data_IF_814044103518
#
_entry.id   IF_814044103518
#
_cell.length_a   1.000
_cell.length_b   1.000
_cell.length_c   1.000
_cell.angle_alpha   90.00
_cell.angle_beta   90.00
_cell.angle_gamma   90.00
#
_symmetry.space_group_name_H-M   'P 1'
#
loop_
_entity.id
_entity.type
_entity.pdbx_description
1 polymer ?
#
# COMPACT_ATOMS: atom_id res chain seq x y z
N UNK A 1 19.39 -8.71 3.21
CA UNK A 1 17.90 -8.15 3.74
C UNK A 1 16.50 -8.84 2.79
N UNK A 2 16.30 -8.12 1.20
CA UNK A 2 15.49 -8.79 0.53
C UNK A 2 15.20 -10.34 0.68
N UNK A 3 15.87 -10.73 -0.09
CA UNK A 3 16.54 -12.47 -0.30
C UNK A 3 16.14 -12.88 1.17
N UNK A 4 16.06 -12.74 2.05
CA UNK A 4 16.00 -13.72 3.41
C UNK A 4 14.41 -12.73 3.86
N UNK A 5 13.64 -12.15 3.38
CA UNK A 5 12.42 -11.52 3.88
C UNK A 5 11.59 -12.35 2.42
N UNK A 6 12.03 -12.21 1.76
CA UNK A 6 11.46 -13.26 0.39
C UNK A 6 11.16 -14.93 0.95
N UNK A 7 12.44 -15.34 1.37
CA UNK A 7 12.42 -16.90 2.27
C UNK A 7 11.09 -17.12 3.10
N UNK A 8 11.92 -15.64 3.64
CA UNK A 8 10.10 -15.97 5.06
C UNK A 8 8.73 -16.20 4.45
N UNK A 9 8.29 -15.37 3.37
CA UNK A 9 7.67 -14.87 2.85
C UNK A 9 7.16 -15.97 2.23
N UNK A 10 8.26 -16.97 1.52
CA UNK A 10 7.68 -18.61 0.68
C UNK A 10 6.60 -18.98 1.77
N UNK A 11 7.39 -19.19 2.57
CA UNK A 11 6.58 -20.29 3.96
C UNK A 11 5.55 -19.85 4.69
N UNK A 12 5.57 -18.35 4.64
CA UNK A 12 4.55 -17.57 5.54
C UNK A 12 3.72 -16.35 4.40
N UNK A 13 3.71 -15.87 3.62
CA UNK A 13 3.46 -14.98 2.69
C UNK A 13 2.85 -13.76 3.90
N UNK A 14 2.31 -13.64 4.87
CA UNK A 14 1.97 -12.46 5.57
C UNK A 14 2.21 -12.26 6.45
N UNK A 15 3.68 -13.58 7.42
CA UNK A 15 4.11 -13.22 8.22
C UNK A 15 4.39 -11.54 9.06
N UNK A 16 5.43 -10.72 7.48
CA UNK A 16 5.34 -9.05 8.47
C UNK A 16 4.35 -8.78 8.32
N UNK A 17 3.17 -8.84 7.60
CA UNK A 17 2.03 -7.88 7.43
C UNK A 17 1.40 -8.37 9.02
N UNK A 18 1.39 -9.58 9.23
CA UNK A 18 1.15 -9.44 11.45
C UNK A 18 1.46 -8.93 11.93
N UNK A 19 3.34 -9.24 12.19
CA UNK A 19 3.86 -8.42 12.88
C UNK A 19 3.67 -6.63 12.67
N UNK A 20 3.55 -6.40 11.62
CA UNK A 20 3.10 -5.14 11.68
C UNK A 20 2.04 -4.57 12.31
N UNK A 21 1.18 -5.13 11.90
CA UNK A 21 0.17 -4.77 12.98
C UNK A 21 -0.22 -5.01 14.41
N UNK A 22 0.38 -6.27 14.49
CA UNK A 22 0.53 -6.33 16.14
C UNK A 22 1.37 -5.12 16.93
N UNK A 23 2.25 -5.35 16.17
CA UNK A 23 3.45 -4.00 16.58
C UNK A 23 2.79 -2.25 16.67
N UNK A 24 2.13 -2.03 15.58
CA UNK A 24 1.33 -0.98 15.92
C UNK A 24 0.36 -1.05 16.96
N UNK A 25 -0.29 -1.84 17.44
CA UNK A 25 -1.42 -2.04 18.59
C UNK A 25 -0.53 -1.96 19.36
N UNK A 26 0.14 -2.45 19.96
CA UNK A 26 0.63 -2.18 20.92
C UNK A 26 1.57 -0.55 21.12
N UNK A 27 1.65 -0.44 20.24
CA UNK A 27 2.74 0.91 20.38
C UNK A 27 1.71 1.94 20.86
N UNK A 28 0.17 1.46 20.44
CA UNK A 28 -1.25 2.45 20.82
C UNK A 28 -1.57 2.09 22.29
N UNK A 29 -0.74 1.51 22.87
CA UNK A 29 -1.34 0.45 24.15
C UNK A 29 -3.05 -0.12 23.87
N UNK A 30 -2.65 -1.00 22.62
CA UNK A 30 -4.36 -1.65 22.37
C UNK A 30 -5.45 -0.77 22.55
N UNK A 31 -5.18 0.62 22.21
CA UNK A 31 -6.32 1.64 22.36
C UNK A 31 -6.59 1.81 20.51
N UNK A 32 -7.92 1.47 20.33
CA UNK A 32 -8.69 1.35 18.95
C UNK A 32 -8.56 2.50 17.96
N UNK A 33 -7.81 2.24 16.92
CA UNK A 33 -7.80 3.48 16.11
C UNK A 33 -8.86 3.16 14.72
N UNK A 34 -9.81 4.75 14.38
CA UNK A 34 -10.62 4.42 13.30
C UNK A 34 -10.04 4.11 12.39
N UNK A 35 -8.66 4.36 11.92
CA UNK A 35 -7.72 4.38 10.59
C UNK A 35 -6.77 3.93 10.72
N UNK A 36 -6.66 2.63 9.88
CA UNK A 36 -5.32 2.09 10.02
C UNK A 36 -4.40 2.67 8.38
N UNK A 37 -3.68 2.74 8.23
CA UNK A 37 -2.48 3.20 7.00
C UNK A 37 -1.02 1.87 6.76
N UNK A 38 -1.87 1.34 5.83
CA UNK A 38 -0.65 0.57 5.42
C UNK A 38 0.35 1.27 3.87
N UNK A 39 0.93 1.54 4.13
CA UNK A 39 1.82 2.95 3.06
C UNK A 39 2.86 1.71 2.37
N UNK A 40 3.34 0.84 3.15
CA UNK A 40 4.67 0.23 2.10
C UNK A 40 4.55 -1.25 1.41
N UNK A 41 2.97 -1.34 0.84
CA UNK A 41 2.14 -2.71 -0.06
C UNK A 41 3.01 -3.21 -1.17
N UNK A 42 3.58 -4.14 -1.35
CA UNK A 42 4.12 -4.72 -2.35
C UNK A 42 3.92 -5.42 -2.96
N UNK A 43 3.48 -6.65 -2.67
CA UNK A 43 2.87 -7.80 -3.13
C UNK A 43 1.39 -8.62 -3.41
N UNK A 44 0.89 -8.59 -3.89
CA UNK A 44 -0.33 -9.59 -4.14
C UNK A 44 -1.16 -10.00 -2.60
N UNK A 45 -0.08 -10.44 -1.76
CA UNK A 45 -0.07 -11.17 -0.65
C UNK A 45 -0.82 -10.08 0.50
N UNK A 46 0.01 -8.99 0.75
CA UNK A 46 -0.38 -7.87 1.11
C UNK A 46 -1.38 -7.39 0.85
N UNK A 47 -2.15 -7.29 0.01
CA UNK A 47 -3.59 -6.97 -0.82
C UNK A 47 -4.51 -8.28 -0.43
N UNK A 48 -4.24 -9.57 -0.92
CA UNK A 48 -4.95 -10.36 -1.09
C UNK A 48 -5.28 -10.82 1.37
N UNK A 49 -4.42 -10.57 2.11
CA UNK A 49 -4.62 -10.61 3.71
C UNK A 49 -6.11 -9.86 3.68
N UNK A 50 -6.41 -8.59 3.49
CA UNK A 50 -7.38 -8.22 3.74
C UNK A 50 -9.16 -8.68 3.41
N UNK A 51 -8.87 -9.72 2.02
CA UNK A 51 -9.75 -10.15 1.54
C UNK A 51 -9.82 -11.74 2.08
N UNK A 52 -8.97 -12.42 2.57
CA UNK A 52 -8.87 -13.04 3.49
C UNK A 52 -9.72 -13.77 5.09
N UNK A 53 -10.51 -14.11 5.43
CA UNK A 53 -11.25 -14.65 6.87
C UNK A 53 -10.33 -15.20 7.79
N UNK A 54 -9.19 -15.86 7.32
CA UNK A 54 -8.43 -16.60 7.89
C UNK A 54 -7.39 -16.33 8.66
N UNK A 55 -7.09 -15.44 7.87
CA UNK A 55 -5.93 -14.27 7.92
C UNK A 55 -6.17 -12.89 9.10
N UNK A 56 -7.65 -12.11 8.49
CA UNK A 56 -8.07 -11.40 9.77
C UNK A 56 -9.42 -11.08 9.36
N UNK A 57 -10.23 -10.78 10.59
CA UNK A 57 -11.24 -10.65 10.43
C UNK A 57 -12.22 -8.91 10.14
N UNK A 58 -12.56 -8.75 9.09
CA UNK A 58 -12.75 -7.19 8.88
C UNK A 58 -14.45 -7.30 8.56
N UNK A 59 -15.38 -7.89 9.25
CA UNK A 59 -17.04 -7.94 9.32
C UNK A 59 -17.25 -6.54 9.56
N UNK A 60 -17.91 -6.04 8.44
CA UNK A 60 -19.20 -5.21 8.34
C UNK A 60 -18.52 -3.77 8.73
N UNK A 61 -17.57 -3.43 9.80
CA UNK A 61 -17.49 -2.08 10.49
C UNK A 61 -15.93 -1.50 9.73
N UNK A 62 -15.48 -2.46 8.89
CA UNK A 62 -14.28 -2.38 8.60
C UNK A 62 -14.32 -2.14 6.86
N UNK A 63 -13.71 -1.02 6.14
CA UNK A 63 -13.85 -0.65 4.71
C UNK A 63 -12.19 -0.50 4.25
N UNK A 64 -12.15 -1.52 3.37
CA UNK A 64 -10.45 -2.06 2.70
C UNK A 64 -10.60 -0.69 1.73
N UNK A 65 -9.76 0.66 2.05
CA UNK A 65 -9.54 1.14 0.46
C UNK A 65 -7.85 0.68 0.19
N UNK A 66 -7.96 0.71 -1.32
CA UNK A 66 -6.98 0.48 -1.91
C UNK A 66 -6.32 1.67 -3.11
N UNK A 67 -5.11 2.13 -2.52
CA UNK A 67 -4.96 3.71 -3.15
C UNK A 67 -3.56 3.46 -3.97
N UNK A 68 -3.43 2.93 -5.60
CA UNK A 68 -2.60 3.06 -6.12
C UNK A 68 -1.82 4.49 -6.83
N UNK A 69 -0.42 4.97 -6.44
CA UNK A 69 -0.13 6.19 -6.73
C UNK A 69 1.16 5.74 -7.97
N UNK A 70 1.07 6.54 -9.16
CA UNK A 70 1.98 6.54 -9.61
C UNK A 70 2.42 7.83 -10.51
N UNK A 71 3.24 7.99 -11.05
CA UNK A 71 4.34 8.82 -11.89
C UNK A 71 4.64 8.70 -12.81
N UNK A 72 4.42 9.61 -13.96
CA UNK A 72 5.09 9.28 -15.20
C UNK A 72 6.61 9.28 -15.41
N UNK A 73 7.41 8.66 -16.23
CA UNK A 73 8.65 8.24 -16.38
C UNK A 73 9.32 9.69 -16.37
N UNK A 74 8.92 11.08 -17.20
CA UNK A 74 8.96 12.14 -17.41
C UNK A 74 9.02 13.05 -16.50
N UNK A 75 8.57 12.93 -15.57
CA UNK A 75 8.42 13.30 -14.32
C UNK A 75 9.55 12.57 -12.95
N UNK A 76 9.15 11.64 -13.33
CA UNK A 76 10.32 11.09 -12.20
C UNK A 76 11.26 10.92 -12.59
N UNK A 77 11.84 11.05 -13.59
CA UNK A 77 13.47 11.74 -14.16
C UNK A 77 13.50 12.84 -14.28
N UNK A 78 12.60 14.02 -14.23
CA UNK A 78 12.61 15.09 -13.69
C UNK A 78 13.32 15.55 -12.05
N UNK A 79 12.43 14.65 -11.28
CA UNK A 79 12.97 14.18 -10.09
C UNK A 79 14.13 13.53 -9.27
N UNK A 80 15.03 12.60 -10.50
CA UNK A 80 16.51 12.66 -10.40
C UNK A 80 16.34 11.12 -10.47
N UNK A 81 15.08 10.40 -10.72
CA UNK A 81 15.28 8.78 -11.15
C UNK A 81 15.86 8.93 -12.15
N UNK A 82 16.63 8.10 -12.00
CA UNK A 82 17.51 6.82 -13.23
C UNK A 82 16.89 5.68 -13.10
N UNK A 83 16.67 4.63 -14.30
CA UNK A 83 16.22 3.61 -14.42
C UNK A 83 17.65 2.88 -14.10
N UNK A 84 17.22 1.70 -13.34
CA UNK A 84 18.30 0.71 -13.15
C UNK A 84 17.90 -0.74 -12.99
N UNK A 85 17.69 -1.57 -14.40
CA UNK A 85 17.51 -2.94 -14.45
C UNK A 85 17.64 -3.66 -13.30
N UNK A 86 18.58 -3.61 -12.29
CA UNK A 86 18.92 -4.43 -11.29
C UNK A 86 18.25 -3.98 -10.05
N UNK A 87 17.28 -3.00 -10.08
CA UNK A 87 16.40 -2.70 -9.04
C UNK A 87 14.96 -2.25 -9.82
N UNK A 88 14.75 -1.92 -10.55
CA UNK A 88 13.36 -1.49 -10.94
C UNK A 88 12.71 -2.29 -11.65
N UNK A 89 13.18 -3.76 -12.08
CA UNK A 89 12.55 -4.92 -12.59
C UNK A 89 12.17 -6.07 -11.31
N UNK A 90 12.87 -5.57 -9.88
CA UNK A 90 12.97 -6.66 -9.00
C UNK A 90 11.39 -6.81 -8.47
N UNK A 91 10.57 -7.50 -8.04
CA UNK A 91 9.50 -7.82 -7.86
C UNK A 91 9.37 -6.72 -6.76
N UNK A 92 10.37 -6.06 -5.64
CA UNK A 92 9.89 -5.09 -4.86
C UNK A 92 9.70 -3.93 -5.07
N UNK A 93 9.74 -3.49 -6.30
CA UNK A 93 9.30 -2.60 -7.26
C UNK A 93 7.98 -2.83 -8.01
N UNK A 94 8.19 -3.72 -8.71
CA UNK A 94 7.05 -4.42 -9.54
C UNK A 94 5.83 -5.37 -9.23
N UNK A 95 6.01 -5.37 -8.14
CA UNK A 95 5.07 -6.82 -7.88
C UNK A 95 4.02 -6.73 -7.51
N UNK A 96 2.92 -5.46 -7.85
CA UNK A 96 2.19 -5.05 -7.87
C UNK A 96 1.36 -4.20 -9.28
N UNK A 97 2.34 -4.35 -10.41
CA UNK A 97 1.95 -3.54 -11.67
C UNK A 97 0.76 -4.00 -12.63
N UNK A 98 0.24 -5.77 -12.53
CA UNK A 98 -0.64 -6.24 -12.48
C UNK A 98 -1.62 -6.19 -12.22
N UNK A 99 -1.81 -5.85 -10.78
CA UNK A 99 -3.30 -5.45 -10.28
C UNK A 99 -3.70 -4.67 -10.53
N UNK A 100 -5.25 -4.40 -11.11
CA UNK A 100 -6.18 -3.43 -10.99
C UNK A 100 -7.03 -2.81 -10.53
N UNK A 101 -7.57 -3.66 -9.44
CA UNK A 101 -8.62 -3.74 -8.81
C UNK A 101 -8.42 -2.56 -7.63
N UNK A 102 -8.11 -1.82 -7.62
CA UNK A 102 -7.48 -0.59 -7.40
C UNK A 102 -8.99 0.16 -6.49
N UNK A 103 -9.36 1.09 -5.54
CA UNK A 103 -10.00 1.76 -5.31
C UNK A 103 -9.75 2.93 -5.59
N UNK A 104 -8.37 3.39 -5.62
CA UNK A 104 -8.29 4.83 -6.24
C UNK A 104 -6.67 4.88 -6.63
N UNK A 105 -6.40 5.22 -8.08
CA UNK A 105 -5.54 5.68 -8.59
C UNK A 105 -5.22 6.86 -8.89
N UNK A 106 -4.03 7.37 -8.42
CA UNK A 106 -3.46 8.64 -8.26
C UNK A 106 -2.32 8.82 -9.17
N UNK A 107 -2.27 10.03 -9.83
CA UNK A 107 -1.55 10.25 -10.88
C UNK A 107 -0.65 11.21 -10.53
N UNK A 108 0.58 11.48 -10.16
CA UNK A 108 1.68 12.23 -9.76
C UNK A 108 2.69 12.29 -10.96
N UNK A 109 1.86 13.13 -12.01
CA UNK A 109 2.50 13.37 -12.85
C UNK A 109 2.92 15.09 -13.25
N UNK A 110 3.00 15.40 -12.38
CA UNK A 110 2.99 17.18 -12.27
C UNK A 110 3.74 17.02 -11.22
N UNK A 111 4.68 18.36 -11.73
CA UNK A 111 5.47 18.85 -9.71
C UNK A 111 4.69 20.22 -9.13
N UNK A 112 3.17 19.86 -9.15
CA UNK A 112 2.47 20.74 -8.61
C UNK A 112 2.03 20.65 -7.56
N UNK A 113 1.71 20.71 -6.73
CA UNK A 113 0.52 19.97 -5.39
C UNK A 113 -0.85 20.05 -5.59
N UNK A 114 -1.25 20.94 -6.44
CA UNK A 114 -3.05 21.56 -6.61
C UNK A 114 -3.31 20.47 -7.38
N UNK A 115 -2.86 19.39 -8.23
CA UNK A 115 -3.37 18.70 -8.95
C UNK A 115 -3.36 17.31 -8.13
N UNK A 116 -2.56 16.94 -7.06
CA UNK A 116 -1.91 15.79 -6.36
C UNK A 116 -3.79 15.89 -5.21
N UNK A 117 -3.23 17.13 -4.53
CA UNK A 117 -4.15 17.66 -3.66
C UNK A 117 -6.16 17.27 -3.98
N UNK A 118 -6.33 17.74 -5.08
CA UNK A 118 -7.36 17.52 -5.70
C UNK A 118 -8.37 15.97 -5.94
N UNK A 119 -7.02 15.32 -6.41
CA UNK A 119 -7.42 13.98 -6.70
C UNK A 119 -7.39 12.78 -5.34
N UNK A 120 -6.31 13.62 -4.02
CA UNK A 120 -6.49 12.99 -2.88
C UNK A 120 -7.96 13.54 -1.97
N UNK A 121 -8.11 14.35 -2.56
CA UNK A 121 -9.91 15.03 -1.34
C UNK A 121 -10.91 14.24 -1.85
N UNK A 122 -11.03 13.21 -3.04
CA UNK A 122 -11.75 12.13 -3.12
C UNK A 122 -11.73 11.25 -2.20
N UNK A 123 -10.48 10.91 -1.73
CA UNK A 123 -9.79 9.73 -1.21
C UNK A 123 -9.95 10.51 0.40
N UNK A 124 -9.34 11.49 0.56
CA UNK A 124 -10.41 12.02 2.24
C UNK A 124 -11.82 12.39 2.40
N UNK A 125 -12.45 12.29 1.49
CA UNK A 125 -14.16 12.56 1.38
C UNK A 125 -14.87 11.39 1.95
N UNK A 126 -14.31 10.29 1.66
CA UNK A 126 -14.64 9.05 1.46
C UNK A 126 -14.65 8.55 2.87
N UNK A 127 -12.79 8.81 2.87
CA UNK A 127 -12.41 8.21 4.98
C UNK A 127 -13.58 9.13 5.85
N UNK A 128 -14.11 10.56 5.51
CA UNK A 128 -14.78 11.28 6.24
C UNK A 128 -16.00 10.54 6.47
N UNK A 129 -16.44 10.18 4.89
CA UNK A 129 -17.79 8.77 5.68
C UNK A 129 -18.14 7.84 5.93
N UNK A 130 -16.47 7.11 6.39
CA UNK A 130 -16.75 5.68 6.75
C UNK A 130 -16.15 6.04 8.29
N UNK A 131 -16.06 7.22 8.74
CA UNK A 131 -15.51 7.44 10.39
C UNK A 131 -16.33 8.42 11.14
#
# INVERSE_FOLDING_TARGET
MVEWSESVRRTDPNYFLRLAIIEAYEKINGSERKIWLLNDARRFCDLKYFSDPTEINLDGDCEVITIRITANDAVRKQRGWIFDDKIDTKPTECGLDSYQSWTYQIHNDTNTIDELQIQLQSVFDRIEKIV
#
